data_IF_878031416487
#
_entry.id   IF_878031416487
#
_cell.length_a   1.000
_cell.length_b   1.000
_cell.length_c   1.000
_cell.angle_alpha   90.00
_cell.angle_beta   90.00
_cell.angle_gamma   90.00
#
_symmetry.space_group_name_H-M   'P 1'
#
loop_
_entity.id
_entity.type
_entity.pdbx_description
1 polymer ?
#
# COMPACT_ATOMS: atom_id res chain seq x y z
N UNK A 1 -2.53 14.61 -0.25
CA UNK A 1 -1.62 13.67 -1.55
C UNK A 1 -2.81 13.09 -2.01
N UNK A 2 -2.98 13.06 -3.30
CA UNK A 2 -3.75 12.26 -4.30
C UNK A 2 -3.61 10.72 -3.84
N UNK A 3 -4.98 10.14 -4.11
CA UNK A 3 -4.58 8.71 -4.54
C UNK A 3 -4.10 8.26 -5.20
N UNK A 4 -3.75 9.01 -6.10
CA UNK A 4 -2.86 8.56 -7.45
C UNK A 4 -1.59 8.43 -6.92
N UNK A 5 -0.72 9.40 -6.78
CA UNK A 5 0.32 10.03 -5.63
C UNK A 5 0.57 8.46 -4.54
N UNK A 6 0.11 8.94 -4.10
CA UNK A 6 -0.17 7.55 -2.47
C UNK A 6 -0.21 6.46 -3.03
N UNK A 7 -1.05 5.51 -3.94
CA UNK A 7 -0.68 4.40 -5.07
C UNK A 7 0.95 4.51 -5.74
N UNK A 8 1.55 5.52 -6.18
CA UNK A 8 2.30 5.08 -7.03
C UNK A 8 3.94 5.36 -5.73
N UNK A 9 3.48 5.86 -4.68
CA UNK A 9 4.44 5.77 -3.73
C UNK A 9 4.76 4.53 -3.00
N UNK A 10 3.34 4.05 -3.06
CA UNK A 10 3.20 2.24 -2.31
C UNK A 10 3.81 1.28 -3.64
N UNK A 11 3.51 1.73 -4.76
CA UNK A 11 4.03 0.83 -5.69
C UNK A 11 5.73 1.02 -6.02
N UNK A 12 6.40 1.89 -5.44
CA UNK A 12 7.54 2.02 -5.43
C UNK A 12 8.12 1.48 -4.38
N UNK A 13 7.40 1.34 -3.28
CA UNK A 13 8.13 0.10 -2.14
C UNK A 13 7.80 -1.23 -2.56
N UNK A 14 8.77 -1.80 -2.62
CA UNK A 14 9.69 -3.14 -2.83
C UNK A 14 8.99 -4.33 -1.65
N UNK A 15 7.88 -4.41 -1.19
CA UNK A 15 7.33 -4.54 0.16
C UNK A 15 7.11 -6.19 -0.54
N UNK A 16 8.16 -6.85 -0.72
CA UNK A 16 7.34 -8.70 -0.91
C UNK A 16 7.25 -9.16 0.26
N UNK A 17 6.54 -9.73 0.55
CA UNK A 17 5.70 -10.59 1.60
C UNK A 17 6.73 -11.45 1.99
N UNK A 18 6.95 -11.11 3.92
CA UNK A 18 6.20 -10.45 4.39
C UNK A 18 6.28 -9.10 4.77
N UNK A 19 7.14 -8.44 4.13
CA UNK A 19 8.29 -7.41 4.41
C UNK A 19 7.18 -6.06 4.19
N UNK A 20 7.06 -5.42 5.26
CA UNK A 20 6.21 -4.28 4.77
C UNK A 20 7.59 -2.71 4.02
N UNK A 21 8.39 -3.09 4.47
CA UNK A 21 9.72 -1.90 3.73
C UNK A 21 9.15 -0.90 3.80
N UNK A 22 8.25 0.02 4.84
CA UNK A 22 7.77 1.31 4.69
C UNK A 22 6.71 1.91 4.54
N UNK A 23 5.80 0.39 3.88
CA UNK A 23 4.54 0.81 3.38
C UNK A 23 3.18 1.46 4.43
N UNK A 24 3.54 0.81 5.81
CA UNK A 24 2.94 1.58 6.89
C UNK A 24 2.83 2.70 7.20
N UNK A 25 4.35 2.59 6.94
CA UNK A 25 4.46 4.72 7.36
C UNK A 25 4.38 5.50 6.67
N UNK A 26 4.09 5.22 5.40
CA UNK A 26 3.52 5.72 4.29
C UNK A 26 2.06 6.12 4.10
N UNK A 27 1.07 5.16 5.06
CA UNK A 27 -0.23 4.97 5.06
C UNK A 27 -0.73 5.91 6.52
N UNK A 28 -0.30 5.69 7.09
CA UNK A 28 0.00 6.72 8.65
C UNK A 28 0.07 8.04 8.79
N UNK A 29 1.47 8.10 7.46
CA UNK A 29 1.45 9.92 7.22
C UNK A 29 0.57 10.37 6.56
N UNK A 30 -0.17 9.72 5.80
CA UNK A 30 -1.31 10.03 4.97
C UNK A 30 -3.09 10.13 5.70
N UNK A 31 -2.95 9.04 6.52
CA UNK A 31 -3.77 8.71 7.38
C UNK A 31 -4.09 9.74 8.71
N UNK A 32 -3.03 10.10 9.36
CA UNK A 32 -3.18 10.67 11.10
C UNK A 32 -3.65 12.49 10.99
N UNK A 33 -3.20 12.92 9.39
CA UNK A 33 -3.54 14.27 9.53
C UNK A 33 -4.94 14.10 9.53
N UNK A 34 -5.62 13.13 8.90
CA UNK A 34 -7.30 13.21 8.56
C UNK A 34 -8.16 12.55 9.69
N UNK A 35 -7.32 12.75 11.04
CA UNK A 35 -8.03 12.05 12.49
C UNK A 35 -7.59 10.57 12.43
N UNK A 36 -7.29 9.92 11.71
CA UNK A 36 -7.39 8.44 11.97
C UNK A 36 -6.74 8.05 12.88
N UNK A 37 -6.95 7.35 14.05
CA UNK A 37 -6.29 6.59 15.14
C UNK A 37 -5.47 5.15 14.43
N UNK A 38 -4.33 5.43 14.60
CA UNK A 38 -2.97 4.17 14.13
C UNK A 38 -2.97 3.18 15.50
N UNK A 39 -3.38 1.93 15.07
CA UNK A 39 -2.26 0.73 15.77
C UNK A 39 -1.89 -0.29 14.91
N UNK A 40 -0.61 -0.19 15.55
CA UNK A 40 0.49 -1.73 14.59
C UNK A 40 0.51 -2.48 15.80
N UNK A 41 -0.18 -3.64 15.04
CA UNK A 41 -0.50 -5.14 15.56
C UNK A 41 1.07 -6.11 14.85
N UNK A 42 1.92 -6.29 15.58
CA UNK A 42 2.80 -7.03 15.39
C UNK A 42 2.21 -8.75 15.40
N UNK A 43 2.88 -9.21 14.18
CA UNK A 43 2.45 -10.94 14.18
C UNK A 43 3.41 -11.83 13.81
N UNK A 44 3.97 -12.83 14.65
CA UNK A 44 5.82 -12.92 14.43
C UNK A 44 6.27 -12.58 13.47
N UNK A 45 6.06 -12.97 11.91
CA UNK A 45 7.19 -11.90 11.22
C UNK A 45 6.32 -11.48 10.09
N UNK A 46 5.33 -10.78 10.65
CA UNK A 46 4.68 -9.80 9.44
C UNK A 46 3.50 -8.87 10.73
N UNK A 47 2.95 -8.05 10.31
CA UNK A 47 2.41 -6.82 11.14
C UNK A 47 1.25 -6.55 10.21
N UNK A 48 0.05 -5.86 10.90
CA UNK A 48 -1.20 -5.39 10.85
C UNK A 48 -1.16 -4.03 11.07
N UNK A 49 -1.99 -3.09 10.67
CA UNK A 49 -2.02 -1.87 10.66
C UNK A 49 -3.52 -1.59 10.69
N UNK A 50 -4.05 -1.21 11.90
CA UNK A 50 -5.32 -0.88 11.96
C UNK A 50 -5.38 0.53 12.33
N UNK A 51 -6.41 0.87 11.12
CA UNK A 51 -6.36 3.10 11.03
C UNK A 51 -8.30 2.99 11.47
N UNK A 52 -8.70 3.66 12.08
CA UNK A 52 -9.52 3.67 12.64
C UNK A 52 -10.32 5.16 12.85
N UNK A 53 -11.07 5.49 12.76
CA UNK A 53 -11.96 6.89 12.80
C UNK A 53 -13.38 6.77 13.18
N UNK A 54 -13.74 7.81 13.90
CA UNK A 54 -15.06 7.75 14.62
C UNK A 54 -14.70 6.69 15.84
N UNK A 55 -16.09 7.25 16.87
CA UNK A 55 -15.93 6.32 18.26
C UNK A 55 -17.16 6.03 18.38
N UNK A 56 -18.41 6.11 17.09
CA UNK A 56 -19.94 5.24 17.73
C UNK A 56 -20.18 5.43 16.46
N UNK A 57 -21.32 4.66 16.53
CA UNK A 57 -22.14 4.09 15.32
C UNK A 57 -22.01 2.55 15.03
N UNK A 58 -22.41 2.02 13.30
CA UNK A 58 -22.08 0.95 12.67
C UNK A 58 -20.44 1.03 12.62
N UNK A 59 -19.42 -0.27 12.39
CA UNK A 59 -18.17 0.04 11.80
C UNK A 59 -18.40 -0.53 10.71
N UNK A 60 -18.03 0.42 9.82
CA UNK A 60 -17.75 -0.20 7.90
C UNK A 60 -16.08 -0.52 7.88
N UNK A 61 -16.23 -1.56 7.33
CA UNK A 61 -14.27 -2.04 7.42
C UNK A 61 -13.92 -2.22 6.06
N UNK A 62 -12.81 -1.67 5.78
CA UNK A 62 -12.08 -1.60 4.07
C UNK A 62 -10.82 -2.81 4.63
N UNK A 63 -10.96 -4.18 4.27
CA UNK A 63 -9.58 -4.72 4.36
C UNK A 63 -8.70 -5.17 3.21
N UNK A 64 -8.09 -4.80 3.37
CA UNK A 64 -6.67 -5.19 2.16
C UNK A 64 -5.39 -5.17 2.45
N UNK A 65 -4.36 -5.09 1.70
CA UNK A 65 -2.76 -5.79 2.25
C UNK A 65 -1.96 -4.71 1.19
N UNK A 66 -0.49 -4.41 1.69
CA UNK A 66 0.57 -3.70 0.73
C UNK A 66 1.62 -4.53 0.43
N UNK A 67 1.36 -6.11 1.20
CA UNK A 67 2.50 -6.77 0.59
C UNK A 67 2.41 -7.31 -0.67
N UNK A 68 3.51 -7.44 -1.26
CA UNK A 68 3.18 -7.84 -2.91
C UNK A 68 3.95 -9.69 -3.31
N UNK A 69 4.14 -9.96 -4.39
CA UNK A 69 4.88 -11.04 -4.70
C UNK A 69 6.00 -10.99 -5.68
N UNK A 70 6.86 -11.31 -5.91
CA UNK A 70 7.77 -10.74 -6.61
C UNK A 70 7.53 -10.60 -8.23
N UNK A 71 7.92 -9.82 -8.33
CA UNK A 71 7.89 -9.24 -9.81
C UNK A 71 8.04 -9.99 -11.24
N UNK A 72 9.36 -11.58 -10.80
CA UNK A 72 9.63 -12.24 -11.96
C UNK A 72 10.37 -10.89 -12.92
N UNK A 73 10.51 -11.33 -13.88
CA UNK A 73 11.73 -10.90 -14.90
C UNK A 73 11.01 -9.50 -15.65
N UNK A 74 12.06 -8.79 -14.56
CA UNK A 74 11.65 -7.22 -15.11
C UNK A 74 11.76 -6.93 -16.51
N UNK A 75 12.20 -7.49 -17.28
CA UNK A 75 12.53 -7.13 -18.65
C UNK A 75 11.37 -7.73 -19.53
N UNK A 76 10.39 -8.17 -18.71
CA UNK A 76 8.90 -8.65 -19.42
C UNK A 76 7.55 -7.60 -19.33
N UNK A 77 8.04 -6.72 -18.32
CA UNK A 77 7.24 -5.73 -18.47
C UNK A 77 7.51 -4.27 -19.18
N UNK A 78 6.14 -3.95 -19.17
CA UNK A 78 6.00 -2.77 -20.09
C UNK A 78 6.77 -1.42 -19.43
N UNK A 79 7.44 -1.05 -18.20
CA UNK A 79 7.64 -0.33 -17.37
C UNK A 79 8.05 -0.69 -16.36
N UNK A 80 9.31 -0.35 -16.13
CA UNK A 80 9.95 -1.22 -14.67
C UNK A 80 8.86 -1.79 -13.46
N UNK A 81 8.95 -2.47 -12.86
CA UNK A 81 7.47 -3.09 -11.93
C UNK A 81 7.42 -2.41 -11.02
N UNK A 82 8.76 -1.63 -10.12
CA UNK A 82 8.42 -0.16 -9.25
C UNK A 82 8.64 0.99 -9.42
N UNK A 83 8.40 1.14 -11.15
CA UNK A 83 8.21 2.94 -11.11
C UNK A 83 7.29 3.74 -11.22
N UNK A 84 6.49 2.74 -10.44
CA UNK A 84 4.93 3.42 -10.78
C UNK A 84 4.46 4.28 -11.92
N UNK A 85 4.82 4.01 -13.45
CA UNK A 85 4.36 4.98 -14.46
C UNK A 85 3.02 4.81 -15.01
N UNK A 86 2.65 6.43 -15.40
CA UNK A 86 1.44 5.83 -16.06
C UNK A 86 1.77 6.42 -17.62
N UNK A 87 1.42 4.86 -18.01
CA UNK A 87 1.57 4.89 -19.33
C UNK A 87 -0.46 4.65 -20.64
N UNK A 88 -0.25 5.55 -20.94
CA UNK A 88 -1.83 5.58 -21.91
C UNK A 88 -3.07 5.59 -20.88
N UNK A 89 -2.94 5.86 -19.58
CA UNK A 89 -3.66 6.67 -18.31
C UNK A 89 -3.46 5.32 -17.56
N UNK A 90 -2.85 4.24 -18.12
CA UNK A 90 -2.61 3.08 -16.74
C UNK A 90 -1.57 3.03 -16.00
N UNK A 91 -1.95 2.70 -14.61
CA UNK A 91 -0.95 2.67 -13.58
C UNK A 91 -0.02 1.24 -13.70
N UNK A 92 1.32 1.66 -14.28
CA UNK A 92 1.91 0.24 -14.25
C UNK A 92 2.67 -0.35 -13.24
N UNK A 93 2.43 -1.31 -12.73
CA UNK A 93 3.70 -1.86 -11.18
C UNK A 93 3.32 -2.84 -10.76
N UNK A 94 3.98 -3.70 -9.65
CA UNK A 94 3.84 -4.39 -9.00
C UNK A 94 2.74 -4.20 -7.93
N UNK A 95 1.69 -4.44 -7.62
CA UNK A 95 0.45 -4.65 -6.61
C UNK A 95 -0.18 -3.42 -6.78
N UNK A 96 -0.28 -3.14 -8.37
CA UNK A 96 -1.39 -1.76 -9.31
C UNK A 96 -2.76 -2.17 -8.92
N UNK A 97 -3.09 -3.75 -9.28
CA UNK A 97 -4.10 -4.26 -9.38
C UNK A 97 -4.20 -5.08 -7.83
N UNK A 98 -3.38 -6.13 -7.53
CA UNK A 98 -3.45 -6.57 -6.29
C UNK A 98 -2.02 -6.25 -5.38
N UNK A 99 -2.32 -5.18 -4.14
CA UNK A 99 -3.62 -4.45 -4.07
C UNK A 99 -3.02 -3.23 -3.39
N UNK A 100 -2.29 -2.47 -3.82
CA UNK A 100 -1.73 -1.04 -2.95
C UNK A 100 -2.58 0.12 -3.27
#
# INVERSE_FOLDING_TARGET
MSALKLAQSLIQIKSVSPNDEGCFDLIETALVPMGFEIERIPELNCETLLAKFGDSGKVFCFLGHTDIVPSGPEEEWMSPPFEAKIINGDLIGRGAADMK
#
